data_IF_205746035715
#
_entry.id   IF_205746035715
#
_cell.length_a   1.000
_cell.length_b   1.000
_cell.length_c   1.000
_cell.angle_alpha   90.00
_cell.angle_beta   90.00
_cell.angle_gamma   90.00
#
_symmetry.space_group_name_H-M   'P 1'
#
loop_
_entity.id
_entity.type
_entity.pdbx_description
1 polymer ?
#
# COMPACT_ATOMS: atom_id res chain seq x y z
N UNK A 1 4.48 -31.72 -4.98
CA UNK A 1 2.84 -30.56 -5.91
C UNK A 1 3.20 -29.58 -5.61
N UNK A 2 3.22 -29.13 -3.68
CA UNK A 2 3.07 -27.90 -3.26
C UNK A 2 4.65 -27.14 -3.50
N UNK A 3 5.72 -28.34 -3.41
CA UNK A 3 6.65 -28.06 -3.74
C UNK A 3 7.45 -27.35 -5.42
N UNK A 4 6.57 -28.46 -6.08
CA UNK A 4 6.53 -27.62 -7.55
C UNK A 4 5.91 -26.63 -8.07
N UNK A 5 4.88 -26.01 -7.34
CA UNK A 5 4.30 -24.89 -7.76
C UNK A 5 5.31 -23.67 -6.44
N UNK A 6 5.77 -24.09 -5.50
CA UNK A 6 6.68 -23.35 -5.06
C UNK A 6 7.62 -23.19 -5.82
N UNK A 7 8.30 -23.75 -6.65
CA UNK A 7 9.97 -23.06 -7.07
C UNK A 7 9.46 -22.75 -8.70
N UNK A 8 7.75 -23.32 -9.07
CA UNK A 8 7.52 -22.49 -10.38
C UNK A 8 7.16 -21.26 -10.26
N UNK A 9 6.95 -20.40 -9.00
CA UNK A 9 6.42 -18.98 -8.47
C UNK A 9 7.61 -18.14 -8.46
N UNK A 10 8.76 -18.50 -8.41
CA UNK A 10 9.78 -17.37 -8.81
C UNK A 10 11.00 -17.89 -10.17
N UNK A 11 10.53 -17.19 -10.94
CA UNK A 11 11.37 -16.72 -12.06
C UNK A 11 11.35 -15.32 -12.47
N UNK A 12 12.15 -14.61 -12.46
CA UNK A 12 12.91 -13.22 -11.90
C UNK A 12 12.63 -12.70 -13.52
N UNK A 13 11.09 -12.90 -14.13
CA UNK A 13 11.70 -12.03 -15.80
C UNK A 13 10.18 -11.74 -15.13
N UNK A 14 10.20 -10.04 -14.91
CA UNK A 14 9.04 -9.31 -14.44
C UNK A 14 8.83 -8.91 -16.12
N UNK A 15 7.65 -9.19 -16.92
CA UNK A 15 7.45 -8.98 -18.17
C UNK A 15 6.91 -7.67 -17.90
N UNK A 16 7.75 -6.76 -18.64
CA UNK A 16 7.39 -4.65 -18.13
C UNK A 16 5.93 -4.85 -19.23
N UNK A 17 5.54 -5.34 -20.06
CA UNK A 17 4.19 -5.61 -20.53
C UNK A 17 2.87 -5.96 -19.78
N UNK A 18 3.33 -6.61 -18.86
CA UNK A 18 2.14 -7.05 -18.25
C UNK A 18 1.78 -6.24 -16.73
N UNK A 19 0.70 -6.29 -16.33
CA UNK A 19 0.27 -5.57 -15.58
C UNK A 19 0.90 -6.28 -13.78
N UNK A 20 1.42 -5.12 -13.30
CA UNK A 20 1.52 -5.34 -11.74
C UNK A 20 0.51 -5.02 -10.66
N UNK A 21 0.24 -6.65 -10.34
CA UNK A 21 -0.65 -6.78 -8.93
C UNK A 21 0.37 -7.01 -8.04
N UNK A 22 -0.26 -5.87 -6.74
CA UNK A 22 0.32 -6.29 -5.05
C UNK A 22 -0.55 -6.69 -4.73
N UNK A 23 -1.43 -7.15 -3.68
CA UNK A 23 -1.96 -7.91 -3.11
C UNK A 23 -3.58 -8.51 -3.83
N UNK A 24 -3.96 -8.23 -4.35
CA UNK A 24 -4.91 -8.29 -5.26
C UNK A 24 -6.12 -8.38 -4.91
N UNK A 25 -6.09 -7.35 -3.39
CA UNK A 25 -7.52 -8.31 -2.57
C UNK A 25 -8.62 -6.87 -2.92
N UNK A 26 -8.53 -5.95 -3.74
CA UNK A 26 -10.14 -5.20 -4.58
C UNK A 26 -10.31 -5.61 -5.86
N UNK A 27 -9.43 -5.97 -6.19
CA UNK A 27 -9.00 -6.58 -7.93
C UNK A 27 -9.92 -7.88 -7.80
N UNK A 28 -9.69 -8.61 -7.29
CA UNK A 28 -10.21 -9.98 -6.42
C UNK A 28 -11.86 -10.29 -6.59
N UNK A 29 -12.38 -8.97 -6.28
CA UNK A 29 -14.05 -8.82 -5.69
C UNK A 29 -13.93 -7.92 -6.87
N UNK A 30 -13.69 -7.43 -7.81
CA UNK A 30 -14.17 -6.58 -9.01
C UNK A 30 -13.89 -6.77 -10.13
N UNK A 31 -12.46 -7.86 -10.59
CA UNK A 31 -12.33 -8.37 -12.02
C UNK A 31 -12.14 -9.66 -11.89
N UNK A 32 -12.82 -10.45 -11.30
CA UNK A 32 -12.02 -11.87 -10.51
C UNK A 32 -11.97 -12.50 -11.86
N UNK A 33 -12.99 -12.69 -12.90
CA UNK A 33 -13.14 -13.49 -14.45
C UNK A 33 -11.74 -13.03 -15.15
N UNK A 34 -11.78 -11.32 -14.81
CA UNK A 34 -10.30 -10.95 -16.08
C UNK A 34 -8.96 -11.86 -15.36
N UNK A 35 -8.98 -11.84 -14.30
CA UNK A 35 -7.61 -12.05 -13.15
C UNK A 35 -7.43 -13.31 -13.54
N UNK A 36 -8.59 -13.82 -13.58
CA UNK A 36 -8.14 -15.58 -14.02
C UNK A 36 -7.72 -16.09 -15.23
N UNK A 37 -7.91 -15.30 -16.07
CA UNK A 37 -7.12 -15.71 -17.66
C UNK A 37 -5.91 -15.05 -18.15
N UNK A 38 -5.70 -13.43 -17.31
CA UNK A 38 -4.79 -12.88 -17.43
C UNK A 38 -3.26 -13.33 -16.66
N UNK A 39 -2.71 -13.27 -17.26
CA UNK A 39 -1.03 -13.06 -16.93
C UNK A 39 -0.76 -11.85 -16.23
N UNK A 40 0.00 -11.86 -15.22
CA UNK A 40 0.39 -10.39 -14.37
C UNK A 40 1.62 -10.77 -13.43
N UNK A 41 2.68 -10.09 -13.40
CA UNK A 41 3.25 -9.68 -12.28
C UNK A 41 2.69 -9.67 -11.24
N UNK A 42 3.23 -10.44 -10.10
CA UNK A 42 2.83 -10.39 -8.87
C UNK A 42 4.25 -9.23 -8.16
N UNK A 43 3.69 -8.54 -7.20
CA UNK A 43 4.78 -7.78 -6.50
C UNK A 43 4.14 -7.61 -5.05
N UNK A 44 5.26 -7.85 -4.16
CA UNK A 44 4.59 -7.94 -2.50
C UNK A 44 4.57 -9.11 -1.90
N UNK A 45 4.68 -10.31 -2.89
CA UNK A 45 4.05 -11.87 -1.89
C UNK A 45 5.60 -12.22 -1.83
N UNK A 46 6.64 -12.09 -2.50
CA UNK A 46 8.03 -12.29 -2.35
C UNK A 46 8.41 -11.74 -1.09
N UNK A 47 9.14 -12.94 -0.53
CA UNK A 47 9.67 -12.43 0.90
C UNK A 47 10.61 -11.23 0.60
N UNK A 48 11.13 -10.67 -0.25
CA UNK A 48 11.98 -9.57 -0.84
C UNK A 48 11.76 -8.44 0.33
N UNK A 49 12.32 -8.18 0.95
CA UNK A 49 12.59 -7.18 2.05
C UNK A 49 12.28 -5.93 1.73
N UNK A 50 10.74 -5.67 1.76
CA UNK A 50 10.53 -4.63 1.99
C UNK A 50 10.53 -3.86 3.08
N UNK A 51 11.41 -2.84 2.87
CA UNK A 51 12.22 -2.15 4.00
C UNK A 51 11.61 -0.86 4.45
N UNK A 52 11.24 -0.80 5.67
CA UNK A 52 11.00 0.29 6.51
C UNK A 52 11.92 0.81 7.08
N UNK A 53 12.52 2.25 6.06
CA UNK A 53 13.56 2.95 6.97
C UNK A 53 13.28 4.20 7.51
N UNK A 54 14.50 4.47 8.40
CA UNK A 54 14.80 6.24 8.43
C UNK A 54 15.61 7.02 8.26
N UNK A 55 15.28 7.79 7.27
CA UNK A 55 16.57 8.22 6.72
C UNK A 55 16.59 9.57 6.73
N UNK A 56 17.19 10.50 7.38
CA UNK A 56 17.17 11.87 8.06
C UNK A 56 15.99 11.97 8.68
N UNK A 57 14.92 13.36 8.48
CA UNK A 57 13.83 13.48 9.16
C UNK A 57 12.55 12.75 8.35
N UNK A 58 13.11 11.76 7.08
CA UNK A 58 12.07 10.79 6.63
C UNK A 58 11.78 9.28 7.28
N UNK A 59 11.04 8.96 6.93
CA UNK A 59 10.29 7.47 6.98
C UNK A 59 10.23 6.95 5.35
N UNK A 60 11.01 6.20 5.16
CA UNK A 60 10.94 5.47 3.62
C UNK A 60 9.67 4.52 4.05
N UNK A 61 9.59 3.73 2.61
CA UNK A 61 8.60 2.46 2.60
C UNK A 61 8.45 2.09 1.11
N UNK A 62 8.60 1.02 0.86
CA UNK A 62 8.28 0.42 -0.54
C UNK A 62 7.06 0.39 -0.83
N UNK A 63 6.50 0.64 -1.94
CA UNK A 63 4.81 0.65 -2.37
C UNK A 63 4.38 -0.81 -1.90
N UNK A 64 5.16 -1.79 -1.84
CA UNK A 64 4.67 -3.28 -1.96
C UNK A 64 4.67 -3.63 -0.54
N UNK A 65 4.62 -2.54 0.62
CA UNK A 65 5.07 -2.76 1.98
C UNK A 65 2.90 -3.27 2.26
N UNK A 66 2.84 -4.28 3.00
CA UNK A 66 1.92 -4.78 3.40
C UNK A 66 1.31 -3.37 4.32
N UNK A 67 -0.23 -3.43 4.60
CA UNK A 67 -0.80 -3.07 5.88
C UNK A 67 0.04 -3.43 7.34
N UNK A 68 0.29 -5.22 7.23
CA UNK A 68 0.54 -5.74 8.37
C UNK A 68 1.79 -5.44 8.61
N UNK A 69 2.83 -5.28 7.63
CA UNK A 69 4.54 -5.38 7.67
C UNK A 69 4.20 -3.39 8.41
N UNK A 70 3.37 -3.10 7.89
CA UNK A 70 3.40 -1.38 8.26
C UNK A 70 3.43 -1.32 9.63
N UNK A 71 2.33 -2.17 10.44
CA UNK A 71 1.67 -2.04 11.56
C UNK A 71 2.45 -2.84 12.28
N UNK A 72 3.18 -4.02 12.10
CA UNK A 72 4.67 -4.36 12.69
C UNK A 72 6.08 -3.62 12.90
N UNK A 73 6.21 -3.24 12.41
CA UNK A 73 7.07 -2.40 11.88
C UNK A 73 8.04 -1.57 13.13
N UNK A 74 8.81 -2.28 13.83
CA UNK A 74 9.63 -1.23 15.21
C UNK A 74 9.34 0.72 14.68
N UNK A 75 10.14 0.66 13.85
CA UNK A 75 10.14 2.07 13.45
C UNK A 75 8.64 2.66 13.71
N UNK A 76 8.01 2.05 12.88
CA UNK A 76 6.34 2.71 12.79
C UNK A 76 5.57 2.69 14.36
N UNK A 77 5.93 1.34 15.16
CA UNK A 77 5.80 1.52 16.57
C UNK A 77 6.14 2.51 17.26
N UNK A 78 7.66 2.89 17.63
CA UNK A 78 7.66 3.80 17.95
C UNK A 78 7.50 5.28 17.85
N UNK A 79 7.07 5.52 16.45
CA UNK A 79 6.10 6.79 16.07
C UNK A 79 5.10 7.24 16.41
N UNK A 80 4.24 5.96 16.40
CA UNK A 80 2.66 5.88 16.75
C UNK A 80 2.34 4.67 17.56
N UNK A 81 2.56 4.94 18.87
CA UNK A 81 2.75 3.89 20.17
C UNK A 81 1.23 2.77 20.00
N UNK A 82 -0.28 3.71 20.05
CA UNK A 82 -1.10 3.21 20.02
C UNK A 82 -1.84 2.78 18.66
N UNK A 83 -1.10 3.08 17.23
CA UNK A 83 -1.49 2.87 16.38
C UNK A 83 -2.22 1.20 16.34
N UNK A 84 -1.91 0.11 16.70
CA UNK A 84 -2.85 -1.17 16.52
C UNK A 84 -3.89 -1.02 16.84
N UNK A 85 -4.58 -0.02 18.21
CA UNK A 85 -5.62 0.32 18.42
C UNK A 85 -6.59 0.73 17.09
N UNK A 86 -5.96 1.27 16.70
CA UNK A 86 -6.54 2.54 15.33
C UNK A 86 -6.61 1.40 14.09
N UNK A 87 -6.01 0.86 13.92
CA UNK A 87 -5.59 0.23 12.35
C UNK A 87 -6.27 -1.21 12.84
N UNK A 88 -6.94 -1.59 13.60
CA UNK A 88 -7.41 -2.96 13.81
C UNK A 88 -9.18 -2.48 13.30
N UNK A 89 -9.56 -1.55 12.95
CA UNK A 89 -10.96 -1.31 12.18
C UNK A 89 -10.50 -1.67 10.70
N UNK A 90 -9.20 -1.35 10.25
CA UNK A 90 -8.79 -1.37 9.24
C UNK A 90 -9.05 -2.85 8.36
N UNK A 91 -10.27 -3.13 7.75
CA UNK A 91 -10.44 -4.56 7.60
C UNK A 91 -9.69 -5.37 7.84
N UNK A 92 -10.01 -6.99 7.41
CA UNK A 92 -9.52 -8.11 8.00
C UNK A 92 -8.53 -8.24 8.34
N UNK A 93 -7.45 -9.28 9.45
CA UNK A 93 -6.12 -9.39 9.10
C UNK A 93 -5.56 -10.19 8.13
N UNK A 94 -6.43 -10.90 7.18
CA UNK A 94 -6.10 -11.55 5.81
C UNK A 94 -5.79 -11.14 5.10
N UNK A 95 -7.24 -9.84 4.71
CA UNK A 95 -6.86 -8.17 4.24
C UNK A 95 -5.61 -7.87 4.14
N UNK A 96 -5.33 -7.42 5.40
CA UNK A 96 -4.06 -6.51 5.79
C UNK A 96 -2.50 -7.26 5.39
N UNK A 97 -2.79 -8.68 5.72
CA UNK A 97 -1.64 -9.10 5.32
C UNK A 97 -1.41 -9.48 3.59
N UNK A 98 -2.37 -8.94 3.11
CA UNK A 98 -2.40 -8.85 1.83
C UNK A 98 -2.14 -7.71 0.79
N UNK A 99 -3.05 -6.47 1.26
CA UNK A 99 -3.15 -5.76 0.97
C UNK A 99 -2.22 -4.36 1.06
N UNK A 100 -1.29 -3.60 -0.22
CA UNK A 100 -0.31 -3.43 -0.42
C UNK A 100 -0.42 -1.87 -0.05
N UNK A 101 0.54 -1.04 0.62
CA UNK A 101 0.31 0.39 0.84
C UNK A 101 -0.26 1.01 -0.87
N UNK A 102 0.74 0.57 -2.08
CA UNK A 102 0.53 1.38 -2.97
C UNK A 102 -0.35 1.02 -3.67
N UNK A 103 -1.30 -0.38 -4.01
CA UNK A 103 -2.80 -0.73 -4.22
C UNK A 103 -3.99 -0.32 -3.28
N UNK A 104 -3.44 0.59 -2.30
CA UNK A 104 -4.79 0.72 -1.68
C UNK A 104 -4.72 2.31 -2.00
N UNK A 105 -3.46 3.34 -2.31
CA UNK A 105 -3.94 4.72 -3.36
C UNK A 105 -4.05 4.48 -4.41
N UNK A 106 -3.79 3.66 -5.29
CA UNK A 106 -4.20 3.39 -6.67
C UNK A 106 -5.51 2.83 -7.06
N UNK A 107 -5.85 2.00 -5.81
CA UNK A 107 -7.55 1.95 -5.77
C UNK A 107 -8.34 3.15 -5.74
N UNK A 108 -7.99 4.22 -5.52
CA UNK A 108 -8.41 5.38 -5.52
C UNK A 108 -9.73 5.27 -4.59
N UNK A 109 -9.84 4.52 -3.52
CA UNK A 109 -11.64 4.27 -2.64
C UNK A 109 -11.62 5.74 -1.76
N UNK A 110 -12.48 6.22 -2.12
CA UNK A 110 -13.08 7.88 -1.02
C UNK A 110 -13.12 7.47 0.01
N UNK A 111 -13.12 6.20 0.30
CA UNK A 111 -13.21 5.58 1.90
C UNK A 111 -11.78 4.89 2.17
N UNK A 112 -10.86 4.88 1.62
CA UNK A 112 -9.98 4.68 1.66
C UNK A 112 -8.87 4.81 2.86
N UNK A 113 -9.00 3.70 4.22
CA UNK A 113 -8.47 4.37 5.32
C UNK A 113 -6.79 4.57 5.05
N UNK A 114 -6.25 3.85 4.69
CA UNK A 114 -4.82 4.01 4.67
C UNK A 114 -4.28 5.38 3.93
N UNK A 115 -5.32 5.34 2.75
CA UNK A 115 -4.97 6.62 2.01
C UNK A 115 -5.22 7.65 2.85
N UNK A 116 -6.38 8.28 3.62
CA UNK A 116 -6.34 9.06 4.08
C UNK A 116 -5.53 9.23 5.61
N UNK A 117 -4.83 8.43 6.07
CA UNK A 117 -3.75 8.27 6.90
C UNK A 117 -2.77 8.53 6.64
N UNK A 118 -2.19 8.42 5.44
CA UNK A 118 -1.01 9.22 4.81
C UNK A 118 -1.34 10.70 4.37
N UNK A 119 -2.26 10.86 3.99
CA UNK A 119 -2.56 12.22 3.35
C UNK A 119 -2.64 12.95 4.64
N UNK A 120 -2.98 12.99 5.56
CA UNK A 120 -2.70 13.49 7.12
C UNK A 120 -1.00 13.25 7.60
N UNK A 121 -0.28 12.61 7.09
CA UNK A 121 1.30 12.49 7.13
C UNK A 121 1.61 13.43 6.65
N UNK A 122 1.11 13.83 5.10
CA UNK A 122 1.47 14.38 4.04
C UNK A 122 2.95 14.17 3.25
N UNK A 123 2.15 12.49 3.42
CA UNK A 123 3.27 11.87 2.56
C UNK A 123 3.52 12.28 1.24
N UNK A 124 4.53 11.85 0.42
CA UNK A 124 5.02 11.98 -0.63
C UNK A 124 5.34 10.59 -1.09
N UNK A 125 4.93 10.60 -2.45
CA UNK A 125 5.33 8.94 -3.82
C UNK A 125 6.10 9.20 -4.43
N UNK A 126 6.95 8.48 -5.10
CA UNK A 126 7.80 8.15 -6.03
C UNK A 126 6.92 7.26 -7.15
N UNK A 127 6.51 7.66 -8.22
CA UNK A 127 6.52 7.36 -9.57
C UNK A 127 7.26 6.60 -10.47
N UNK A 128 7.41 5.58 -10.96
CA UNK A 128 8.38 4.69 -11.88
C UNK A 128 9.35 5.81 -12.76
N UNK A 129 8.28 6.69 -13.40
CA UNK A 129 8.83 7.46 -14.67
C UNK A 129 9.13 8.86 -14.07
N UNK A 130 9.29 8.80 -12.57
CA UNK A 130 9.07 10.61 -12.43
C UNK A 130 11.06 10.27 -11.90
N UNK A 131 11.32 9.87 -12.04
CA UNK A 131 13.15 10.04 -11.74
C UNK A 131 13.15 10.18 -10.49
N UNK A 132 13.30 11.07 -9.35
CA UNK A 132 13.82 11.36 -8.45
C UNK A 132 12.62 12.73 -7.82
N UNK A 133 11.51 12.63 -8.36
CA UNK A 133 10.56 13.45 -8.58
C UNK A 133 9.64 13.76 -7.34
N UNK A 134 9.24 13.80 -6.45
CA UNK A 134 8.78 13.06 -5.33
C UNK A 134 7.48 13.81 -5.36
N UNK A 135 6.07 13.70 -5.37
CA UNK A 135 4.85 13.99 -5.32
C UNK A 135 3.90 13.71 -4.28
N UNK A 136 3.32 15.09 -3.45
CA UNK A 136 2.64 14.53 -2.46
C UNK A 136 1.21 13.87 -2.74
N UNK A 137 1.13 12.52 -1.90
CA UNK A 137 0.12 11.72 -1.96
C UNK A 137 -1.33 12.58 -2.84
N UNK A 138 -1.59 13.71 -2.11
CA UNK A 138 -2.80 14.43 -2.38
C UNK A 138 -3.39 14.69 -3.73
N UNK A 139 -1.69 14.80 -4.68
CA UNK A 139 -2.42 15.44 -5.82
C UNK A 139 -1.97 14.62 -6.94
N UNK A 140 -2.05 13.03 -6.61
CA UNK A 140 -2.07 11.57 -6.88
C UNK A 140 -4.16 11.68 -7.52
N UNK A 141 -4.61 12.29 -6.62
CA UNK A 141 -6.05 12.06 -6.94
C UNK A 141 -6.23 13.14 -7.81
N UNK A 142 -7.19 12.71 -9.24
CA UNK A 142 -7.90 13.56 -10.08
C UNK A 142 -9.12 14.03 -9.89
N UNK A 143 -9.59 13.03 -9.36
CA UNK A 143 -11.23 12.99 -9.56
C UNK A 143 -11.45 11.64 -9.09
N UNK A 144 -12.89 11.29 -8.72
CA UNK A 144 -13.22 9.82 -8.57
C UNK A 144 -12.46 9.04 -9.35
N UNK A 145 -11.92 7.59 -8.78
CA UNK A 145 -11.09 6.86 -9.08
C UNK A 145 -10.06 7.91 -10.43
N UNK A 146 -9.67 8.68 -10.28
CA UNK A 146 -9.11 9.14 -11.48
C UNK A 146 -7.41 9.63 -11.00
N UNK A 147 -6.33 9.20 -11.40
CA UNK A 147 -5.10 9.10 -11.22
C UNK A 147 -3.96 10.24 -12.32
N UNK A 148 -3.48 11.45 -11.36
CA UNK A 148 -2.43 11.22 -11.83
C UNK A 148 -0.95 10.48 -12.03
N UNK A 149 -1.68 9.15 -13.11
CA UNK A 149 -0.24 8.63 -13.61
C UNK A 149 -0.96 7.69 -14.56
N UNK A 150 0.27 7.44 -15.42
CA UNK A 150 -0.06 6.20 -16.82
C UNK A 150 -0.19 5.07 -15.66
N UNK A 151 -1.31 4.66 -16.99
CA UNK A 151 -1.72 3.26 -16.39
C UNK A 151 -0.79 1.74 -15.72
N UNK A 152 -0.06 1.43 -16.90
CA UNK A 152 0.98 0.68 -16.13
C UNK A 152 2.41 1.77 -15.16
N UNK A 153 2.61 2.67 -14.88
CA UNK A 153 2.84 3.11 -13.88
C UNK A 153 3.00 2.84 -12.89
N UNK A 154 4.20 2.28 -11.77
CA UNK A 154 4.02 1.87 -10.76
C UNK A 154 4.47 2.74 -9.99
N UNK A 155 3.56 3.00 -8.35
CA UNK A 155 4.09 3.35 -7.02
C UNK A 155 4.81 2.51 -6.58
N UNK A 156 6.15 3.19 -6.86
CA UNK A 156 7.50 2.41 -5.91
C UNK A 156 7.71 2.66 -4.76
N UNK A 157 7.63 3.93 -4.28
CA UNK A 157 8.09 4.36 -2.71
C UNK A 157 7.10 5.23 -2.13
N UNK A 158 7.35 5.17 -0.90
CA UNK A 158 6.50 6.07 -0.04
C UNK A 158 7.02 6.73 1.24
N UNK A 159 7.18 8.15 0.94
CA UNK A 159 7.68 8.39 2.21
C UNK A 159 6.95 9.72 2.81
N UNK A 160 7.09 10.18 4.36
CA UNK A 160 6.68 10.99 5.21
C UNK A 160 7.88 11.65 5.94
N UNK A 161 7.50 12.47 6.44
CA UNK A 161 8.17 13.22 7.85
C UNK A 161 7.99 12.50 9.07
N UNK A 162 8.69 12.29 9.66
CA UNK A 162 8.97 11.85 10.90
C UNK A 162 7.94 12.78 12.10
N UNK A 163 7.12 12.69 12.35
CA UNK A 163 6.67 13.59 13.75
C UNK A 163 7.33 14.32 14.16
N UNK A 164 7.38 15.07 15.00
CA UNK A 164 7.75 15.74 15.98
C UNK A 164 7.45 15.00 17.20
N UNK A 165 8.24 14.95 18.21
CA UNK A 165 7.96 14.52 19.57
C UNK A 165 6.18 15.65 20.52
N UNK A 166 6.18 16.42 20.10
CA UNK A 166 4.76 17.27 20.61
C UNK A 166 3.78 17.38 19.18
N UNK A 167 3.84 16.38 18.15
CA UNK A 167 2.81 16.10 17.49
C UNK A 167 1.72 15.07 18.19
N UNK A 168 0.18 15.50 17.88
CA UNK A 168 -0.60 14.56 18.49
C UNK A 168 -1.26 13.78 17.02
N UNK A 169 -1.06 12.95 17.21
CA UNK A 169 -2.16 11.98 16.37
C UNK A 169 -3.25 11.28 16.48
N UNK A 170 -4.14 11.40 15.94
CA UNK A 170 -5.72 10.69 16.66
C UNK A 170 -6.68 9.85 14.84
N UNK A 171 -6.72 8.99 14.97
CA UNK A 171 -6.96 8.03 13.67
C UNK A 171 -8.47 7.48 13.95
N UNK A 172 -9.43 7.88 13.92
CA UNK A 172 -10.92 7.19 14.31
C UNK A 172 -11.41 7.25 12.78
N UNK A 173 -12.47 5.89 13.18
CA UNK A 173 -12.96 5.72 12.21
C UNK A 173 -14.81 5.27 12.33
N UNK A 174 -15.46 6.12 11.51
CA UNK A 174 -17.08 6.46 12.07
C UNK A 174 -17.48 5.49 11.09
N UNK A 175 -18.31 4.30 11.62
CA UNK A 175 -19.19 3.42 10.31
C UNK A 175 -20.36 3.34 10.76
N UNK A 176 -21.35 2.62 10.44
CA UNK A 176 -22.38 2.17 11.14
C UNK A 176 -22.31 0.73 11.25
N UNK A 177 -21.19 0.06 11.18
CA UNK A 177 -21.15 -1.63 11.36
C UNK A 177 -19.35 -1.43 11.63
N UNK A 178 -19.17 -2.13 12.98
CA UNK A 178 -17.84 -2.10 13.64
C UNK A 178 -16.39 -2.75 12.62
N UNK A 179 -16.57 -3.64 11.69
CA UNK A 179 -16.10 -3.90 11.03
C UNK A 179 -16.20 -3.75 9.44
N UNK A 180 -17.23 -2.79 8.63
CA UNK A 180 -17.26 -2.83 7.26
C UNK A 180 -18.36 -1.34 7.00
N UNK A 181 -17.60 -0.99 6.23
CA UNK A 181 -18.46 -0.22 6.46
C UNK A 181 -19.47 0.70 4.80
N UNK A 182 -19.30 -0.81 4.15
CA UNK A 182 -20.12 -0.91 2.94
C UNK A 182 -21.48 -1.61 2.81
#
# INVERSE_FOLDING_TARGET
RLEELSQKAITDHVDINLPTIGGGTDLYVHERHELLETKANFKGLDNSTFEIMQENDFILLDGGTTVSQFLNNSIIRSIFPDLDKHIKLVSSTPIRNMATLAGNFINASPIGDMTIFFIALQAEILLENAGENWMPLSELYLGYKSLRKDKNELLLSIRFRKPSAFSFFNFEKVSKRTHLDI
#
